data_IF_374485155356
#
_entry.id   IF_374485155356
#
_cell.length_a   1.000
_cell.length_b   1.000
_cell.length_c   1.000
_cell.angle_alpha   90.00
_cell.angle_beta   90.00
_cell.angle_gamma   90.00
#
_symmetry.space_group_name_H-M   'P 1'
#
loop_
_entity.id
_entity.type
_entity.pdbx_description
1 polymer ?
#
# COMPACT_ATOMS: atom_id res chain seq x y z
N UNK A 1 -44.02 -41.11 -66.64
CA UNK A 1 -45.47 -40.47 -66.51
C UNK A 1 -46.27 -40.98 -65.64
N UNK A 2 -46.95 -40.77 -64.45
CA UNK A 2 -47.30 -38.99 -64.60
C UNK A 2 -47.50 -39.25 -62.54
N UNK A 3 -47.13 -37.93 -62.12
CA UNK A 3 -47.45 -38.09 -60.47
C UNK A 3 -48.14 -37.12 -60.47
N UNK A 4 -49.66 -37.56 -60.23
CA UNK A 4 -51.42 -36.69 -60.43
C UNK A 4 -50.97 -36.28 -58.27
N UNK A 5 -50.43 -34.56 -58.50
CA UNK A 5 -50.46 -33.87 -56.91
C UNK A 5 -52.18 -33.79 -56.91
N UNK A 6 -52.56 -34.52 -55.44
CA UNK A 6 -54.27 -33.93 -55.01
C UNK A 6 -53.83 -32.80 -54.83
N UNK A 7 -55.07 -31.58 -55.18
CA UNK A 7 -55.00 -30.41 -55.10
C UNK A 7 -55.38 -30.54 -53.38
N UNK A 8 -55.54 -28.62 -53.05
CA UNK A 8 -55.99 -28.79 -51.73
C UNK A 8 -57.36 -28.47 -51.16
N UNK A 9 -58.02 -28.30 -52.23
CA UNK A 9 -59.49 -28.77 -51.73
C UNK A 9 -59.80 -29.84 -51.41
N UNK A 10 -59.11 -31.08 -52.36
CA UNK A 10 -59.83 -32.71 -52.12
C UNK A 10 -58.99 -32.93 -50.82
N UNK A 11 -58.13 -32.18 -50.34
CA UNK A 11 -57.72 -32.43 -48.40
C UNK A 11 -58.89 -31.64 -47.89
N UNK A 12 -58.98 -30.26 -47.86
CA UNK A 12 -59.90 -29.80 -47.10
C UNK A 12 -61.17 -30.63 -47.25
N UNK A 13 -61.81 -30.91 -48.43
CA UNK A 13 -62.90 -31.68 -48.15
C UNK A 13 -63.01 -33.19 -47.33
N UNK A 14 -61.77 -33.54 -47.61
CA UNK A 14 -61.52 -34.68 -46.91
C UNK A 14 -61.30 -34.91 -44.74
N UNK A 15 -60.70 -33.29 -45.03
CA UNK A 15 -60.57 -33.02 -43.68
C UNK A 15 -62.35 -32.81 -42.72
N UNK A 16 -62.53 -31.77 -43.58
CA UNK A 16 -64.13 -31.42 -42.87
C UNK A 16 -65.53 -32.46 -42.98
N UNK A 17 -65.39 -33.22 -43.73
CA UNK A 17 -65.72 -34.84 -43.47
C UNK A 17 -65.16 -35.03 -42.50
N UNK A 18 -64.28 -35.90 -41.84
CA UNK A 18 -63.97 -36.62 -40.36
C UNK A 18 -64.08 -35.38 -39.86
N UNK A 19 -64.31 -33.75 -39.51
CA UNK A 19 -64.64 -32.80 -38.25
C UNK A 19 -65.88 -32.98 -38.02
N UNK A 20 -66.54 -33.29 -39.33
CA UNK A 20 -68.76 -32.95 -38.77
C UNK A 20 -68.98 -33.78 -37.87
N UNK A 21 -67.94 -35.00 -37.41
CA UNK A 21 -68.60 -35.79 -36.28
C UNK A 21 -68.19 -35.33 -35.01
N UNK A 22 -67.23 -34.55 -34.70
CA UNK A 22 -67.16 -34.24 -33.23
C UNK A 22 -67.93 -33.45 -32.80
N UNK A 23 -68.47 -33.66 -31.87
CA UNK A 23 -69.19 -33.15 -30.58
C UNK A 23 -68.90 -32.85 -30.21
N UNK A 24 -68.53 -30.73 -29.60
CA UNK A 24 -67.67 -30.18 -29.01
C UNK A 24 -67.47 -30.87 -26.93
N UNK A 25 -66.79 -31.17 -26.50
CA UNK A 25 -66.71 -31.74 -25.18
C UNK A 25 -66.56 -30.70 -24.19
N UNK A 26 -67.30 -30.32 -23.19
CA UNK A 26 -67.18 -29.06 -22.41
C UNK A 26 -66.20 -29.38 -21.79
N UNK A 27 -65.78 -30.58 -21.43
CA UNK A 27 -64.83 -31.20 -20.17
C UNK A 27 -63.46 -31.16 -20.39
N UNK A 28 -63.24 -30.96 -21.67
CA UNK A 28 -62.22 -30.99 -22.74
C UNK A 28 -61.06 -28.88 -22.51
N UNK A 29 -62.20 -28.30 -22.77
CA UNK A 29 -61.87 -27.18 -22.77
C UNK A 29 -61.75 -26.59 -21.22
N UNK A 30 -62.67 -27.15 -20.08
CA UNK A 30 -61.84 -26.65 -19.03
C UNK A 30 -60.84 -27.11 -18.32
N UNK A 31 -60.44 -28.41 -19.02
CA UNK A 31 -59.01 -28.71 -18.43
C UNK A 31 -58.17 -27.89 -19.05
N UNK A 32 -58.11 -27.21 -20.24
CA UNK A 32 -56.94 -26.55 -21.00
C UNK A 32 -57.26 -25.04 -19.76
N UNK A 33 -57.94 -24.14 -19.66
CA UNK A 33 -58.03 -23.38 -18.64
C UNK A 33 -57.88 -23.21 -17.62
N UNK A 34 -58.00 -24.68 -17.07
CA UNK A 34 -56.89 -24.89 -15.72
C UNK A 34 -55.73 -25.11 -16.05
N UNK A 35 -55.03 -24.75 -16.77
CA UNK A 35 -53.65 -25.58 -17.17
C UNK A 35 -52.96 -24.08 -17.67
N UNK A 36 -53.47 -23.37 -17.93
CA UNK A 36 -52.86 -21.97 -17.68
C UNK A 36 -53.02 -20.95 -17.10
N UNK A 37 -53.03 -21.25 -15.89
CA UNK A 37 -52.94 -20.98 -14.10
C UNK A 37 -52.49 -21.15 -13.53
N UNK A 38 -51.28 -21.97 -13.67
CA UNK A 38 -49.95 -22.40 -12.59
C UNK A 38 -49.10 -21.42 -13.46
N UNK A 39 -48.19 -20.79 -13.02
CA UNK A 39 -47.11 -20.35 -12.71
C UNK A 39 -45.96 -20.53 -13.60
N UNK A 40 -46.03 -18.50 -14.07
CA UNK A 40 -44.33 -18.23 -15.33
C UNK A 40 -43.17 -19.14 -14.71
N UNK A 41 -42.55 -20.36 -15.02
CA UNK A 41 -41.24 -20.51 -14.77
C UNK A 41 -40.35 -19.62 -14.81
N UNK A 42 -40.20 -18.38 -13.95
CA UNK A 42 -38.75 -17.95 -14.06
C UNK A 42 -37.82 -18.87 -14.07
N UNK A 43 -36.86 -18.59 -15.25
CA UNK A 43 -35.69 -19.83 -15.13
C UNK A 43 -34.67 -19.58 -14.02
N UNK A 44 -35.08 -20.94 -13.28
CA UNK A 44 -34.01 -21.17 -12.19
C UNK A 44 -32.71 -21.14 -12.35
N UNK A 45 -31.58 -20.71 -12.02
CA UNK A 45 -30.45 -20.37 -12.04
C UNK A 45 -30.59 -21.87 -11.34
N UNK A 46 -29.44 -22.33 -11.84
CA UNK A 46 -29.65 -23.75 -10.44
C UNK A 46 -28.55 -22.84 -9.15
N UNK A 47 -28.87 -23.76 -8.40
CA UNK A 47 -27.92 -23.57 -6.91
C UNK A 47 -26.68 -23.55 -7.39
N UNK A 48 -25.99 -24.23 -8.50
CA UNK A 48 -25.16 -24.69 -8.41
C UNK A 48 -24.92 -23.49 -9.66
N UNK A 49 -24.81 -23.16 -10.34
CA UNK A 49 -24.14 -21.83 -10.89
C UNK A 49 -24.54 -20.55 -9.98
N UNK A 50 -25.19 -19.95 -8.99
CA UNK A 50 -24.89 -19.37 -8.11
C UNK A 50 -24.07 -19.45 -7.25
N UNK A 51 -23.26 -21.36 -6.92
CA UNK A 51 -22.46 -21.40 -6.26
C UNK A 51 -20.95 -21.35 -6.88
N UNK A 52 -21.31 -21.76 -8.27
CA UNK A 52 -19.63 -20.89 -9.19
C UNK A 52 -19.80 -19.85 -9.25
N UNK A 53 -20.67 -19.41 -9.37
CA UNK A 53 -20.78 -17.54 -9.70
C UNK A 53 -20.52 -16.78 -8.32
N UNK A 54 -20.82 -17.31 -6.89
CA UNK A 54 -20.01 -17.07 -5.95
C UNK A 54 -18.75 -17.45 -5.38
N UNK A 55 -18.24 -18.63 -6.17
CA UNK A 55 -17.26 -19.13 -5.42
C UNK A 55 -16.25 -18.22 -6.48
N UNK A 56 -16.97 -17.78 -7.95
CA UNK A 56 -15.96 -16.74 -8.18
C UNK A 56 -15.62 -15.48 -8.14
N UNK A 57 -17.52 -14.92 -7.40
CA UNK A 57 -17.30 -13.54 -6.95
C UNK A 57 -16.85 -13.69 -5.75
N UNK A 58 -16.33 -14.39 -5.10
CA UNK A 58 -15.66 -14.28 -3.77
C UNK A 58 -14.10 -13.88 -4.01
N UNK A 59 -13.57 -14.27 -5.17
CA UNK A 59 -12.28 -13.91 -5.70
C UNK A 59 -12.19 -12.55 -5.88
N UNK A 60 -12.32 -11.61 -5.38
CA UNK A 60 -12.06 -10.50 -5.04
C UNK A 60 -12.01 -9.98 -3.53
N UNK A 61 -11.93 -11.10 -2.46
CA UNK A 61 -11.68 -10.83 -1.19
C UNK A 61 -10.87 -12.02 -0.35
N UNK A 62 -9.99 -12.27 -1.07
CA UNK A 62 -8.68 -13.00 -0.56
C UNK A 62 -7.47 -12.98 -1.27
N UNK A 63 -6.61 -12.05 -1.56
CA UNK A 63 -5.20 -11.89 -2.10
C UNK A 63 -4.25 -11.83 -0.42
N UNK A 64 -5.00 -11.15 0.44
CA UNK A 64 -4.57 -11.11 1.93
C UNK A 64 -3.96 -12.42 2.53
N UNK A 65 -5.33 -13.46 1.78
CA UNK A 65 -4.62 -14.91 2.44
C UNK A 65 -3.07 -15.28 1.92
N UNK A 66 -2.66 -14.29 0.90
CA UNK A 66 -1.04 -14.90 0.44
C UNK A 66 0.07 -14.13 0.74
N UNK A 67 -0.39 -12.82 1.23
CA UNK A 67 1.10 -12.27 1.57
C UNK A 67 2.12 -13.22 2.47
N UNK A 68 3.21 -12.97 2.06
CA UNK A 68 4.21 -13.53 2.91
C UNK A 68 5.36 -12.17 3.27
N UNK A 69 5.52 -11.81 4.21
CA UNK A 69 6.25 -10.63 4.69
C UNK A 69 7.50 -11.93 5.33
N UNK A 70 8.78 -10.90 4.52
CA UNK A 70 10.16 -11.08 5.38
C UNK A 70 10.19 -11.10 6.71
N UNK A 71 11.15 -11.99 7.71
CA UNK A 71 11.37 -11.76 9.01
C UNK A 71 11.68 -10.23 9.70
N UNK A 72 12.39 -9.37 8.49
CA UNK A 72 12.85 -8.20 8.51
C UNK A 72 11.71 -7.27 8.93
N UNK A 73 10.47 -7.27 7.61
CA UNK A 73 9.65 -6.59 7.86
C UNK A 73 8.81 -6.80 9.40
N UNK A 74 8.93 -7.94 9.45
CA UNK A 74 7.57 -8.44 10.80
C UNK A 74 8.58 -7.59 11.83
N UNK A 75 9.67 -7.93 12.09
CA UNK A 75 10.59 -7.45 12.87
C UNK A 75 11.04 -5.88 13.15
N UNK A 76 10.90 -4.80 11.90
CA UNK A 76 10.49 -3.86 11.67
C UNK A 76 9.55 -3.08 12.34
N UNK A 77 7.84 -4.12 12.02
CA UNK A 77 6.66 -3.64 12.59
C UNK A 77 7.02 -3.96 13.71
N UNK A 78 6.92 -4.58 14.52
CA UNK A 78 7.34 -5.29 16.51
C UNK A 78 8.58 -3.53 16.59
N UNK A 79 9.38 -3.43 16.14
CA UNK A 79 10.38 -2.30 16.38
C UNK A 79 9.71 -0.82 16.60
N UNK A 80 8.60 -0.42 15.52
CA UNK A 80 8.17 0.65 15.10
C UNK A 80 7.14 0.61 16.83
N UNK A 81 6.08 -0.35 16.79
CA UNK A 81 5.37 -0.30 17.75
C UNK A 81 5.93 0.14 18.73
N UNK A 82 7.22 -0.77 19.05
CA UNK A 82 7.41 -0.93 20.68
C UNK A 82 8.43 0.83 20.43
N UNK A 83 8.61 1.40 19.89
CA UNK A 83 9.36 2.92 19.92
C UNK A 83 8.12 3.97 20.20
N UNK A 84 7.08 3.53 19.91
CA UNK A 84 5.80 4.52 19.79
C UNK A 84 5.22 3.65 20.99
N UNK A 85 4.82 2.98 21.70
CA UNK A 85 4.83 2.37 23.05
C UNK A 85 5.59 2.95 24.72
N UNK A 86 7.07 2.73 24.00
CA UNK A 86 8.08 3.40 25.22
C UNK A 86 8.38 4.72 25.43
N UNK A 87 8.25 5.61 24.11
CA UNK A 87 8.57 6.75 23.95
C UNK A 87 7.90 7.77 23.71
N UNK A 88 6.12 7.10 22.90
CA UNK A 88 5.48 8.16 22.10
C UNK A 88 5.83 8.50 21.07
N UNK A 89 6.93 8.01 20.42
CA UNK A 89 7.04 8.23 19.06
C UNK A 89 6.45 7.41 18.02
N UNK A 90 5.16 8.36 17.22
CA UNK A 90 4.45 7.57 16.65
C UNK A 90 4.82 7.49 15.33
N UNK A 91 4.06 6.44 14.24
CA UNK A 91 4.62 5.90 12.92
C UNK A 91 5.06 7.40 11.91
N UNK A 92 4.12 8.39 12.13
CA UNK A 92 4.42 9.74 11.52
C UNK A 92 5.45 10.57 12.17
N UNK A 93 6.41 10.60 13.32
CA UNK A 93 7.29 11.02 13.29
C UNK A 93 8.44 10.25 12.77
N UNK A 94 8.22 8.91 13.04
CA UNK A 94 9.26 7.83 12.78
C UNK A 94 9.81 8.28 11.33
N UNK A 95 8.71 8.34 10.52
CA UNK A 95 8.86 8.60 8.88
C UNK A 95 8.97 10.03 8.79
N UNK A 96 9.03 11.15 9.30
CA UNK A 96 9.40 12.38 9.54
C UNK A 96 10.97 12.82 9.52
N UNK A 97 11.38 12.41 10.96
CA UNK A 97 12.22 12.91 11.54
C UNK A 97 13.33 11.78 11.98
N UNK A 98 13.43 10.71 11.20
CA UNK A 98 14.45 9.87 11.50
C UNK A 98 14.72 9.37 10.11
N UNK A 99 16.34 8.95 10.46
CA UNK A 99 16.37 7.50 9.48
C UNK A 99 16.39 6.48 10.16
N UNK A 100 16.57 5.29 9.30
CA UNK A 100 16.08 3.68 10.10
C UNK A 100 17.11 2.90 9.55
N UNK A 101 18.00 2.72 10.20
CA UNK A 101 19.23 1.51 9.82
C UNK A 101 18.07 -0.25 10.31
N UNK A 102 19.11 -0.54 9.63
CA UNK A 102 18.13 -2.48 10.21
C UNK A 102 19.55 -3.14 10.21
N UNK A 103 19.91 -3.39 10.92
CA UNK A 103 20.90 -4.91 11.31
C UNK A 103 20.22 -6.34 11.79
N UNK A 104 20.09 -7.35 10.83
CA UNK A 104 19.40 -8.51 11.22
C UNK A 104 20.21 -9.62 11.27
N UNK A 105 20.16 -10.37 12.33
CA UNK A 105 21.38 -11.47 12.51
C UNK A 105 20.16 -13.04 12.17
N UNK A 106 20.87 -14.30 12.60
CA UNK A 106 20.17 -15.28 12.59
C UNK A 106 19.52 -14.98 13.81
N UNK A 107 19.72 -14.95 15.03
CA UNK A 107 19.05 -14.55 16.71
C UNK A 107 18.23 -13.21 16.81
N UNK A 108 18.74 -12.25 16.32
CA UNK A 108 17.64 -11.36 16.49
C UNK A 108 18.04 -10.16 15.42
N UNK A 109 17.34 -8.46 15.96
CA UNK A 109 16.98 -7.59 14.31
C UNK A 109 17.33 -6.52 15.76
N UNK A 110 18.59 -5.73 14.91
CA UNK A 110 18.60 -4.35 15.65
C UNK A 110 18.31 -3.15 14.65
N UNK A 111 17.00 -2.26 15.14
CA UNK A 111 16.47 -1.49 14.38
C UNK A 111 16.76 -0.06 15.04
N UNK A 112 17.78 0.69 14.55
CA UNK A 112 17.97 1.94 15.14
C UNK A 112 17.45 3.10 14.19
N UNK A 113 17.24 4.32 15.28
CA UNK A 113 16.61 5.62 14.44
C UNK A 113 16.93 6.64 15.09
N UNK A 114 17.84 7.22 14.30
CA UNK A 114 18.82 8.11 14.02
C UNK A 114 17.77 9.68 13.68
N UNK A 115 17.88 10.89 14.13
CA UNK A 115 17.89 12.21 13.80
C UNK A 115 18.11 12.35 12.29
N UNK A 116 17.24 12.76 11.86
CA UNK A 116 17.93 13.58 10.00
C UNK A 116 19.01 14.65 10.35
N UNK A 117 20.06 14.81 9.95
CA UNK A 117 21.08 16.05 10.19
C UNK A 117 21.42 16.53 11.24
N UNK A 118 21.21 17.79 11.44
CA UNK A 118 21.12 18.63 12.35
C UNK A 118 20.18 17.95 13.55
N UNK A 119 19.29 17.04 13.40
CA UNK A 119 18.46 16.72 14.47
C UNK A 119 19.16 15.51 15.06
N UNK A 120 19.96 15.10 14.66
CA UNK A 120 20.92 14.09 14.93
C UNK A 120 21.34 14.04 16.48
N UNK A 121 21.77 15.32 16.47
CA UNK A 121 22.27 15.47 18.38
C UNK A 121 21.81 15.47 19.23
N UNK A 122 20.46 16.77 18.83
CA UNK A 122 19.25 16.87 19.60
C UNK A 122 18.45 15.72 20.38
N UNK A 123 17.90 15.11 18.93
CA UNK A 123 17.15 13.80 19.35
C UNK A 123 17.71 12.26 19.64
N UNK A 124 19.21 12.59 19.17
CA UNK A 124 19.88 11.49 19.58
C UNK A 124 19.68 9.95 18.60
N UNK A 125 19.91 8.62 19.15
CA UNK A 125 19.21 7.47 18.67
C UNK A 125 18.29 6.54 19.87
N UNK A 126 17.87 6.56 18.46
CA UNK A 126 16.74 4.99 19.31
C UNK A 126 17.21 3.67 18.55
N UNK A 127 17.28 2.53 19.71
CA UNK A 127 17.93 1.56 19.28
C UNK A 127 16.78 0.28 19.97
N UNK A 128 16.10 -0.05 18.80
CA UNK A 128 15.40 -0.88 19.43
C UNK A 128 15.84 -2.51 18.61
N UNK A 129 16.23 -3.43 20.15
CA UNK A 129 16.10 -5.04 19.96
C UNK A 129 14.95 -5.28 19.85
N UNK A 130 14.78 -6.66 18.37
CA UNK A 130 14.06 -7.53 18.57
C UNK A 130 14.72 -9.12 18.46
N UNK A 131 14.08 -10.19 19.74
CA UNK A 131 14.73 -11.29 19.82
C UNK A 131 13.22 -11.91 20.47
N UNK A 132 12.80 -13.39 19.72
CA UNK A 132 11.61 -14.31 20.05
C UNK A 132 10.90 -13.23 20.43
N UNK A 133 10.56 -12.43 19.21
CA UNK A 133 9.31 -12.02 19.02
C UNK A 133 8.62 -10.57 19.66
N UNK A 134 9.69 -10.39 20.77
CA UNK A 134 9.83 -9.34 21.64
C UNK A 134 10.83 -8.27 21.47
N UNK A 135 10.09 -6.89 21.83
CA UNK A 135 10.92 -5.68 21.28
C UNK A 135 11.10 -5.26 22.45
N UNK A 136 12.39 -4.62 22.65
CA UNK A 136 12.86 -3.70 23.92
C UNK A 136 13.55 -2.43 22.96
N UNK A 137 13.13 -0.83 23.39
CA UNK A 137 13.47 0.11 23.12
C UNK A 137 14.44 0.47 24.16
N UNK A 138 15.69 1.54 23.82
CA UNK A 138 16.09 2.31 24.38
C UNK A 138 17.10 3.50 23.74
N UNK A 139 16.55 4.41 24.61
CA UNK A 139 17.16 6.23 24.00
C UNK A 139 19.16 6.04 24.41
N UNK A 140 19.53 6.57 23.07
CA UNK A 140 21.03 7.41 23.73
C UNK A 140 21.03 8.08 24.78
N UNK A 141 19.77 8.92 24.90
CA UNK A 141 19.80 10.30 25.87
C UNK A 141 18.80 9.85 27.08
N UNK A 142 18.76 8.64 27.01
CA UNK A 142 17.77 8.56 28.54
C UNK A 142 18.54 8.46 29.80
N UNK A 143 17.53 9.37 30.43
CA UNK A 143 18.01 9.91 31.93
C UNK A 143 18.12 11.31 31.74
N UNK A 144 18.30 12.29 30.80
CA UNK A 144 18.84 13.24 30.29
C UNK A 144 17.36 14.57 30.29
N UNK A 145 17.60 15.77 30.91
CA UNK A 145 16.16 16.28 31.38
C UNK A 145 16.05 17.11 29.96
N UNK A 146 14.24 16.78 29.63
CA UNK A 146 13.45 17.36 28.08
C UNK A 146 13.02 18.60 28.21
N UNK A 147 13.04 19.03 29.47
CA UNK A 147 11.93 20.34 30.25
C UNK A 147 12.43 21.45 29.21
N UNK A 148 11.62 22.33 28.60
CA UNK A 148 12.89 23.26 28.24
C UNK A 148 11.90 23.80 26.97
N UNK A 149 11.52 22.50 26.08
CA UNK A 149 10.91 23.25 24.86
C UNK A 149 12.32 23.17 24.20
N UNK A 150 12.40 23.73 22.78
CA UNK A 150 13.51 23.45 21.86
C UNK A 150 15.17 23.98 22.48
N UNK A 151 14.96 25.10 23.79
CA UNK A 151 16.16 24.99 24.30
C UNK A 151 16.50 24.24 25.11
N UNK A 152 16.15 22.78 25.22
CA UNK A 152 16.62 21.93 25.95
C UNK A 152 17.82 21.12 25.28
N UNK A 153 18.74 20.87 25.92
CA UNK A 153 19.93 19.67 24.82
C UNK A 153 19.47 18.62 24.29
N UNK A 154 18.77 18.23 24.83
CA UNK A 154 17.79 16.45 24.41
C UNK A 154 16.79 17.18 24.61
N UNK A 155 15.93 16.29 23.03
CA UNK A 155 14.65 16.50 22.30
C UNK A 155 13.78 14.86 22.53
N UNK A 156 12.90 14.95 23.25
CA UNK A 156 12.16 14.06 24.04
C UNK A 156 10.49 13.99 22.79
N UNK A 157 9.86 13.39 23.27
CA UNK A 157 8.46 13.42 22.51
C UNK A 157 7.13 14.81 22.29
N UNK A 158 8.10 15.51 23.41
CA UNK A 158 7.32 16.79 23.38
C UNK A 158 7.82 17.71 22.71
N UNK A 159 9.04 17.64 22.05
CA UNK A 159 9.59 18.04 21.21
C UNK A 159 9.41 18.03 19.76
N UNK A 160 9.49 16.41 19.65
CA UNK A 160 8.54 16.14 18.47
C UNK A 160 7.30 16.30 17.91
N UNK A 161 6.12 16.12 19.15
CA UNK A 161 4.86 16.74 18.42
C UNK A 161 5.01 18.31 18.09
N UNK A 162 6.10 19.25 19.08
CA UNK A 162 6.47 21.02 18.40
C UNK A 162 6.67 20.91 17.11
N UNK A 163 7.61 20.24 16.71
CA UNK A 163 7.91 19.81 15.68
C UNK A 163 7.01 19.51 14.34
N UNK A 164 6.13 18.16 15.02
CA UNK A 164 5.27 17.60 13.74
C UNK A 164 4.06 19.37 13.99
N UNK A 165 3.68 19.97 14.75
CA UNK A 165 2.86 20.77 14.50
C UNK A 165 3.04 22.00 13.69
N UNK A 166 4.84 22.55 13.87
CA UNK A 166 4.90 23.69 13.18
C UNK A 166 5.08 22.94 11.71
N UNK A 167 5.36 21.80 11.16
CA UNK A 167 5.44 21.36 9.97
C UNK A 167 4.03 21.51 9.76
N UNK A 168 3.09 21.05 9.83
CA UNK A 168 1.39 20.79 9.47
C UNK A 168 1.02 22.25 9.30
N UNK A 169 1.41 23.34 10.14
CA UNK A 169 0.65 24.83 10.06
C UNK A 169 1.57 25.02 8.70
N UNK A 170 2.11 24.59 8.18
CA UNK A 170 2.68 25.34 6.45
C UNK A 170 3.88 25.97 7.00
N UNK A 171 5.00 25.62 8.02
CA UNK A 171 5.72 26.44 8.77
C UNK A 171 5.69 27.56 8.77
N UNK A 172 4.74 28.35 9.58
CA UNK A 172 4.59 29.90 10.05
C UNK A 172 6.11 30.54 10.54
N UNK A 173 5.99 31.46 9.28
CA UNK A 173 7.13 31.97 9.34
C UNK A 173 6.86 33.26 10.90
N UNK A 174 6.38 33.31 11.14
CA UNK A 174 6.60 33.71 12.95
C UNK A 174 6.28 32.59 13.63
N UNK A 175 6.77 31.45 13.84
CA UNK A 175 6.93 30.67 15.09
C UNK A 175 8.49 30.45 14.47
N UNK A 176 9.53 30.26 15.24
CA UNK A 176 10.83 29.77 14.92
C UNK A 176 11.22 28.12 14.88
N UNK A 177 11.92 28.45 13.62
CA UNK A 177 11.97 26.96 12.60
C UNK A 177 13.17 26.32 14.01
N UNK A 178 13.02 25.14 14.01
CA UNK A 178 13.48 23.86 15.27
C UNK A 178 15.07 23.51 14.34
N UNK A 179 15.07 23.62 12.98
CA UNK A 179 16.06 23.31 12.68
C UNK A 179 17.37 23.85 12.73
N UNK A 180 17.40 25.48 12.87
CA UNK A 180 18.49 26.82 13.26
C UNK A 180 19.18 26.13 15.19
N UNK A 181 17.94 25.55 15.57
CA UNK A 181 18.01 25.42 16.87
C UNK A 181 18.81 24.33 17.76
N UNK A 182 18.38 23.45 16.72
CA UNK A 182 19.00 22.07 16.64
C UNK A 182 20.90 22.22 16.42
N UNK A 183 20.47 22.85 15.57
CA UNK A 183 22.03 22.96 14.85
C UNK A 183 23.00 24.15 16.08
N UNK A 184 22.45 25.29 16.84
CA UNK A 184 22.90 25.77 17.51
C UNK A 184 23.15 25.21 18.87
N UNK A 185 22.54 24.07 19.09
CA UNK A 185 22.57 23.06 20.07
C UNK A 185 23.63 22.10 19.99
N UNK A 186 23.43 21.28 18.58
CA UNK A 186 25.41 20.66 18.04
C UNK A 186 26.45 21.37 17.94
N UNK A 187 26.07 22.55 17.70
CA UNK A 187 27.28 23.37 17.74
C UNK A 187 27.95 23.80 18.98
N UNK A 188 27.19 24.54 19.97
CA UNK A 188 27.33 24.62 21.44
C UNK A 188 28.65 23.38 22.19
N UNK A 189 27.69 22.11 22.02
CA UNK A 189 28.27 21.01 22.22
C UNK A 189 29.59 20.13 21.43
N UNK A 190 29.66 20.65 20.60
CA UNK A 190 30.57 20.47 19.68
C UNK A 190 30.45 18.92 18.86
N UNK A 191 29.21 18.72 18.35
CA UNK A 191 28.60 17.68 18.39
C UNK A 191 29.10 17.10 17.06
N UNK A 192 29.84 16.15 16.38
CA UNK A 192 30.20 15.80 14.73
C UNK A 192 29.19 15.72 13.79
N UNK A 193 29.21 16.77 12.78
CA UNK A 193 27.84 17.35 12.07
C UNK A 193 28.44 15.91 10.88
N UNK A 194 27.79 14.61 11.25
CA UNK A 194 27.79 13.40 9.85
C UNK A 194 26.91 14.04 8.49
N UNK A 195 27.34 15.14 8.47
CA UNK A 195 26.84 15.16 6.56
C UNK A 195 27.91 14.20 5.32
N UNK A 196 27.43 12.97 4.82
CA UNK A 196 28.81 12.93 4.27
C UNK A 196 29.27 12.94 3.05
N UNK A 197 29.14 14.90 2.72
CA UNK A 197 29.37 15.19 1.53
C UNK A 197 28.57 14.74 0.49
N UNK A 198 28.25 15.85 -0.48
CA UNK A 198 28.25 15.20 -1.55
C UNK A 198 28.88 14.10 -2.32
N UNK A 199 28.54 12.98 -3.10
CA UNK A 199 28.89 12.24 -3.21
C UNK A 199 30.05 12.61 -4.95
N UNK A 200 31.04 12.55 -5.05
CA UNK A 200 31.80 13.00 -6.53
C UNK A 200 31.22 12.56 -7.59
N UNK A 201 31.21 13.15 -8.62
CA UNK A 201 30.45 12.96 -9.81
C UNK A 201 31.04 11.20 -10.43
N UNK A 202 32.63 11.11 -10.49
CA UNK A 202 32.86 9.56 -10.70
C UNK A 202 31.83 8.52 -9.66
N UNK A 203 31.66 9.17 -8.11
CA UNK A 203 30.66 7.93 -7.53
C UNK A 203 29.67 8.27 -7.75
N UNK A 204 28.99 9.09 -8.21
CA UNK A 204 27.59 9.40 -8.65
C UNK A 204 27.41 8.49 -10.01
N UNK A 205 28.32 8.34 -11.13
CA UNK A 205 28.94 7.60 -12.37
C UNK A 205 28.86 6.02 -11.92
N UNK A 206 29.25 5.86 -10.94
CA UNK A 206 29.74 4.41 -10.65
C UNK A 206 28.12 3.97 -10.17
N UNK A 207 28.09 4.46 -9.12
CA UNK A 207 26.40 3.96 -8.41
C UNK A 207 25.15 3.87 -9.56
N UNK A 208 24.93 4.80 -10.68
CA UNK A 208 23.86 4.43 -11.23
C UNK A 208 24.40 3.34 -12.11
N UNK A 209 25.65 3.34 -12.60
CA UNK A 209 25.88 2.25 -13.60
C UNK A 209 25.48 0.93 -12.81
N UNK A 210 26.32 0.78 -11.31
CA UNK A 210 25.74 -0.57 -10.75
C UNK A 210 24.14 -0.78 -10.13
N UNK A 211 23.62 0.42 -9.97
CA UNK A 211 22.33 0.59 -10.14
C UNK A 211 21.31 0.08 -11.26
N UNK A 212 21.62 0.10 -12.97
CA UNK A 212 21.32 -0.53 -13.52
C UNK A 212 21.58 -1.45 -13.58
N UNK A 213 22.87 -2.28 -13.34
CA UNK A 213 23.32 -3.39 -13.94
C UNK A 213 22.41 -4.31 -12.51
N UNK A 214 21.85 -3.91 -11.31
CA UNK A 214 21.30 -4.72 -10.37
C UNK A 214 19.95 -4.83 -10.33
N UNK A 215 19.40 -3.43 -11.42
CA UNK A 215 17.51 -3.27 -11.97
C UNK A 215 17.96 -4.34 -13.15
N UNK A 216 18.92 -4.53 -14.06
CA UNK A 216 18.75 -5.50 -15.38
C UNK A 216 18.90 -6.85 -14.93
N UNK A 217 19.86 -7.41 -13.51
CA UNK A 217 19.58 -8.71 -13.44
C UNK A 217 18.28 -8.67 -12.82
N UNK A 218 17.92 -7.94 -11.62
CA UNK A 218 16.60 -8.44 -10.86
C UNK A 218 15.67 -8.50 -12.15
N UNK A 219 15.57 -7.59 -12.67
CA UNK A 219 14.51 -8.17 -14.42
C UNK A 219 14.52 -9.26 -14.54
N UNK A 220 15.91 -9.75 -15.04
CA UNK A 220 16.13 -11.02 -15.81
C UNK A 220 15.71 -12.14 -15.06
N UNK A 221 15.41 -12.19 -13.85
CA UNK A 221 15.23 -13.16 -12.87
C UNK A 221 13.61 -13.43 -11.93
N UNK A 222 12.89 -12.17 -12.57
CA UNK A 222 11.31 -12.01 -12.23
C UNK A 222 10.85 -12.95 -12.67
N UNK A 223 9.94 -13.47 -11.98
CA UNK A 223 8.86 -14.37 -12.33
C UNK A 223 7.49 -14.00 -11.68
N UNK A 224 7.14 -12.83 -11.32
CA UNK A 224 6.05 -11.98 -11.33
C UNK A 224 6.03 -11.04 -11.97
N UNK A 225 4.65 -10.53 -12.74
CA UNK A 225 4.32 -9.54 -13.73
C UNK A 225 4.61 -8.08 -12.47
N UNK A 226 4.84 -6.80 -13.08
CA UNK A 226 4.57 -5.60 -12.11
C UNK A 226 3.42 -5.38 -11.65
N UNK A 227 2.75 -5.76 -13.14
CA UNK A 227 0.84 -5.41 -11.97
C UNK A 227 0.59 -6.54 -10.72
N UNK A 228 1.67 -7.73 -11.34
CA UNK A 228 1.16 -8.44 -9.56
C UNK A 228 1.82 -7.91 -8.32
N UNK A 229 3.36 -7.40 -8.58
CA UNK A 229 3.57 -6.86 -7.81
C UNK A 229 3.38 -5.64 -6.83
N UNK A 230 2.99 -4.89 -7.96
CA UNK A 230 2.24 -3.55 -7.78
C UNK A 230 0.34 -4.10 -6.87
N UNK A 231 -0.08 -5.19 -6.69
CA UNK A 231 -0.95 -5.45 -6.01
C UNK A 231 -0.84 -5.88 -4.91
N UNK A 232 0.33 -6.74 -4.75
CA UNK A 232 0.65 -7.19 -3.35
C UNK A 232 1.46 -6.20 -2.43
N UNK A 233 1.79 -5.54 -3.42
CA UNK A 233 3.01 -4.45 -2.52
C UNK A 233 1.37 -3.43 -1.70
N UNK A 234 0.41 -3.22 -2.09
CA UNK A 234 -0.61 -2.27 -2.37
C UNK A 234 -1.48 -3.12 -1.26
N UNK A 235 -1.58 -4.08 -0.37
CA UNK A 235 -2.15 -4.91 0.02
C UNK A 235 -0.98 -5.12 1.61
N UNK A 236 0.12 -5.12 1.12
CA UNK A 236 1.37 -5.07 2.28
C UNK A 236 1.13 -3.96 3.04
N UNK A 237 0.96 -2.37 2.56
CA UNK A 237 0.79 -1.32 3.23
C UNK A 237 -0.63 -1.29 3.50
N UNK A 238 -1.42 -1.77 3.16
CA UNK A 238 -2.57 -1.57 3.55
C UNK A 238 -2.68 -2.52 5.54
N UNK A 239 -2.08 -3.65 5.23
CA UNK A 239 -1.84 -4.67 6.43
C UNK A 239 -1.15 -3.79 7.71
N UNK A 240 0.03 -3.77 7.00
CA UNK A 240 1.57 -2.72 8.13
C UNK A 240 0.91 -1.71 8.35
N UNK A 241 0.31 -0.53 7.65
CA UNK A 241 0.61 0.85 8.20
C UNK A 241 -1.67 0.62 8.42
N UNK A 242 -2.06 -0.04 8.59
CA UNK A 242 -3.41 -0.38 9.04
C UNK A 242 -4.19 0.55 8.58
N UNK A 243 -3.96 0.92 6.97
CA UNK A 243 -4.86 2.03 5.78
C UNK A 243 -5.92 1.88 6.17
N UNK A 244 -7.34 2.32 5.79
CA UNK A 244 -8.82 2.26 5.92
C UNK A 244 -8.43 2.46 4.51
N UNK A 245 -10.05 1.69 4.26
CA UNK A 245 -10.85 1.43 2.46
C UNK A 245 -10.53 2.79 1.90
N UNK A 246 -11.24 4.13 2.50
CA UNK A 246 -11.41 5.00 1.98
C UNK A 246 -9.66 5.48 1.74
N UNK A 247 -8.80 5.51 2.82
CA UNK A 247 -7.51 5.65 2.18
C UNK A 247 -7.21 4.67 1.09
N UNK A 248 -7.22 3.77 1.14
CA UNK A 248 -6.72 2.62 -0.24
C UNK A 248 -7.03 3.32 -1.23
N UNK A 249 -8.77 3.46 -1.41
CA UNK A 249 -8.92 4.54 -2.89
C UNK A 249 -8.65 5.91 -3.06
N UNK A 250 -7.78 6.69 -2.18
CA UNK A 250 -7.28 7.68 -2.74
C UNK A 250 -5.51 7.55 -3.05
N UNK A 251 -5.11 6.01 -2.63
CA UNK A 251 -3.62 5.85 -2.63
C UNK A 251 -2.90 5.53 -4.32
N UNK A 252 -2.41 6.36 -4.75
CA UNK A 252 -1.83 6.73 -6.17
C UNK A 252 -0.74 6.12 -6.20
N UNK A 253 -0.10 4.83 -6.63
CA UNK A 253 0.89 4.14 -7.47
C UNK A 253 1.54 4.89 -8.42
N UNK A 254 2.81 5.51 -8.18
CA UNK A 254 3.34 6.16 -9.25
C UNK A 254 4.04 5.51 -10.71
N UNK A 255 4.05 3.85 -10.32
CA UNK A 255 4.26 3.35 -11.69
C UNK A 255 2.82 3.12 -12.46
N UNK A 256 1.47 3.48 -12.10
CA UNK A 256 0.52 3.68 -12.80
C UNK A 256 0.25 5.17 -13.10
N UNK A 257 1.26 6.23 -13.19
CA UNK A 257 0.57 7.41 -13.42
C UNK A 257 1.25 7.41 -14.74
N UNK A 258 2.16 6.67 -15.34
CA UNK A 258 2.85 7.55 -16.50
C UNK A 258 3.85 8.30 -16.61
N UNK A 259 3.90 9.12 -15.85
CA UNK A 259 5.12 9.79 -14.95
C UNK A 259 6.35 9.32 -14.80
N UNK A 260 7.00 8.30 -15.41
CA UNK A 260 7.85 7.43 -14.47
C UNK A 260 9.27 8.30 -15.55
N UNK A 261 9.68 8.91 -14.70
CA UNK A 261 11.51 9.18 -14.80
C UNK A 261 12.02 7.99 -15.46
N UNK A 262 12.42 8.33 -16.71
CA UNK A 262 13.54 7.29 -17.45
C UNK A 262 15.01 6.95 -16.68
N UNK A 263 14.79 7.77 -15.70
CA UNK A 263 16.22 7.25 -14.65
C UNK A 263 16.06 6.88 -13.10
N UNK A 264 14.64 6.64 -13.21
CA UNK A 264 13.92 5.88 -12.15
C UNK A 264 13.81 4.37 -12.40
N UNK A 265 15.37 3.32 -11.24
CA UNK A 265 15.24 2.18 -11.60
C UNK A 265 14.37 1.77 -10.53
N UNK A 266 13.00 1.17 -10.82
CA UNK A 266 12.27 0.02 -9.54
C UNK A 266 12.58 -1.35 -9.68
N UNK A 267 13.07 -1.69 -10.44
CA UNK A 267 14.33 -2.80 -10.13
C UNK A 267 15.44 -2.59 -9.42
N UNK A 268 16.00 -3.77 -8.11
CA UNK A 268 17.52 -3.08 -7.40
C UNK A 268 17.16 -4.56 -7.18
N UNK A 269 18.11 -4.20 -6.08
CA UNK A 269 18.95 -6.19 -4.90
C UNK A 269 18.55 -4.94 -3.66
N UNK A 270 17.65 -5.51 -3.08
CA UNK A 270 17.93 -5.66 -1.30
C UNK A 270 18.36 -6.74 -0.29
N UNK A 271 19.01 -6.28 0.43
CA UNK A 271 19.96 -7.49 0.96
C UNK A 271 20.06 -8.93 0.43
N UNK A 272 21.18 -8.80 -0.68
CA UNK A 272 21.28 -9.79 -1.88
C UNK A 272 19.92 -10.54 -2.66
N UNK A 273 18.67 -9.77 -2.41
CA UNK A 273 17.86 -10.26 -2.73
C UNK A 273 16.89 -9.51 -4.10
N UNK A 274 16.71 -9.92 -5.53
CA UNK A 274 16.14 -9.13 -6.27
C UNK A 274 14.66 -8.87 -5.89
N UNK A 275 14.68 -7.56 -6.10
CA UNK A 275 12.98 -6.77 -5.68
C UNK A 275 12.96 -5.90 -6.87
N UNK A 276 11.62 -5.12 -6.34
CA UNK A 276 10.68 -4.41 -7.27
C UNK A 276 10.42 -3.57 -6.23
N UNK A 277 10.91 -2.52 -6.51
CA UNK A 277 10.43 -1.45 -5.60
C UNK A 277 9.02 -0.69 -6.21
N UNK A 278 8.16 -0.58 -5.07
CA UNK A 278 6.79 -0.37 -5.42
C UNK A 278 6.34 1.32 -4.84
N UNK A 279 6.51 2.18 -5.45
CA UNK A 279 6.22 3.42 -4.92
C UNK A 279 4.57 3.93 -4.54
N UNK A 280 3.99 4.41 -3.82
CA UNK A 280 2.32 4.90 -3.35
C UNK A 280 3.21 6.43 -2.98
N UNK A 281 1.84 7.40 -2.97
CA UNK A 281 1.58 8.31 -2.61
C UNK A 281 -0.11 8.34 -1.91
N UNK A 282 -0.01 8.79 -0.56
CA UNK A 282 -1.73 8.86 -0.23
C UNK A 282 -1.71 10.78 0.47
N UNK A 283 -2.27 10.95 -0.32
CA UNK A 283 -2.52 12.45 -0.25
C UNK A 283 -4.26 12.70 0.16
N UNK A 284 -4.68 13.31 1.27
CA UNK A 284 -6.13 12.88 1.77
C UNK A 284 -6.46 14.60 1.96
N UNK A 285 -5.46 15.48 2.06
CA UNK A 285 -6.17 16.81 2.26
C UNK A 285 -6.94 17.66 0.44
N UNK A 286 -7.47 18.13 -0.01
CA UNK A 286 -8.17 18.66 -1.05
C UNK A 286 -6.69 19.92 -1.08
N UNK A 287 -6.24 19.60 -2.47
CA UNK A 287 -5.62 20.71 -3.26
C UNK A 287 -6.13 22.04 -3.71
N UNK A 288 -6.01 23.12 -2.16
CA UNK A 288 -6.54 24.50 -2.69
C UNK A 288 -6.30 24.85 -3.95
N UNK A 289 -7.74 25.62 -5.02
CA UNK A 289 -7.10 26.32 -5.88
C UNK A 289 -6.51 27.64 -5.81
N UNK A 290 -5.52 27.33 -5.15
CA UNK A 290 -4.37 28.32 -5.13
C UNK A 290 -2.85 27.76 -5.14
N UNK A 291 -2.30 27.46 -6.31
CA UNK A 291 -0.82 27.14 -6.89
C UNK A 291 0.05 27.33 -5.27
N UNK A 292 0.32 26.58 -5.19
CA UNK A 292 1.85 26.42 -4.05
C UNK A 292 1.28 26.36 -2.71
N UNK A 293 -0.08 26.38 -2.35
CA UNK A 293 -0.81 26.06 -1.29
C UNK A 293 -0.32 24.18 -1.03
N UNK A 294 0.10 23.47 -0.35
CA UNK A 294 0.35 22.25 0.29
C UNK A 294 -1.11 22.05 0.98
N UNK A 295 -1.76 20.58 0.92
CA UNK A 295 -2.97 20.45 1.23
C UNK A 295 -2.78 20.19 3.02
N UNK A 296 -3.55 20.65 3.70
CA UNK A 296 -3.51 20.19 4.93
C UNK A 296 -3.19 18.47 5.56
N UNK A 297 -1.70 18.81 5.86
CA UNK A 297 -1.56 17.23 6.41
C UNK A 297 -2.53 16.06 7.03
N UNK A 298 -2.92 15.19 6.45
CA UNK A 298 -3.87 14.77 7.38
C UNK A 298 -3.04 12.73 7.93
N UNK A 299 -3.08 12.57 9.12
CA UNK A 299 -2.42 11.46 9.54
C UNK A 299 -2.02 10.42 8.36
N UNK A 300 -0.89 9.78 8.37
CA UNK A 300 -0.57 8.72 7.24
C UNK A 300 -0.77 9.40 5.61
N UNK A 301 -0.92 10.60 5.72
CA UNK A 301 -0.34 11.50 4.22
C UNK A 301 1.12 10.78 4.07
N UNK A 302 1.73 10.99 2.73
CA UNK A 302 3.24 10.89 2.79
C UNK A 302 3.42 9.67 1.47
N UNK A 303 4.56 9.53 1.32
CA UNK A 303 4.91 8.56 0.43
C UNK A 303 5.25 6.49 1.23
N UNK A 304 5.14 5.81 0.68
CA UNK A 304 4.83 4.71 0.96
C UNK A 304 5.56 3.56 -0.20
N UNK A 305 6.60 3.38 0.20
CA UNK A 305 7.78 2.26 -0.45
C UNK A 305 7.88 1.36 -0.12
N UNK A 306 7.59 -0.29 -0.78
CA UNK A 306 7.65 -1.27 -0.85
C UNK A 306 8.88 -2.17 -1.41
N UNK A 307 9.87 -3.14 -1.09
CA UNK A 307 10.12 -3.76 -2.13
C UNK A 307 9.66 -5.37 -2.10
N UNK A 308 9.33 -6.20 -3.52
CA UNK A 308 8.73 -7.05 -3.67
C UNK A 308 10.07 -8.27 -4.18
N UNK A 309 9.74 -9.19 -3.48
CA UNK A 309 10.74 -10.16 -4.23
C UNK A 309 10.33 -10.34 -5.69
N UNK A 310 10.82 -10.13 -6.67
CA UNK A 310 10.69 -10.20 -7.76
C UNK A 310 10.26 -11.66 -8.25
N UNK A 311 11.45 -12.93 -7.42
CA UNK A 311 10.61 -14.44 -7.36
C UNK A 311 9.74 -14.94 -7.08
N UNK A 312 9.45 -14.65 -5.84
CA UNK A 312 8.51 -15.45 -4.58
C UNK A 312 7.49 -14.44 -4.26
N UNK A 313 7.65 -13.31 -4.00
CA UNK A 313 6.30 -12.37 -4.05
C UNK A 313 6.60 -12.14 -2.58
N UNK A 314 7.60 -12.88 -2.10
CA UNK A 314 7.96 -12.51 -0.50
C UNK A 314 8.10 -10.41 -0.24
N UNK A 315 7.52 -9.51 0.18
CA UNK A 315 7.49 -8.65 1.10
C UNK A 315 8.99 -8.57 1.71
N UNK A 316 10.36 -7.85 1.25
CA UNK A 316 10.81 -7.78 1.69
C UNK A 316 11.31 -6.47 2.60
N UNK A 317 10.83 -5.54 2.08
CA UNK A 317 10.81 -4.07 2.65
C UNK A 317 9.62 -3.41 2.92
N UNK A 318 9.43 -2.59 3.72
CA UNK A 318 8.39 -1.08 3.82
C UNK A 318 8.93 0.08 4.54
N UNK A 319 9.06 0.76 3.62
CA UNK A 319 8.87 2.47 4.25
C UNK A 319 7.65 3.07 4.30
N UNK A 320 7.76 3.86 5.22
CA UNK A 320 6.46 5.29 5.08
C UNK A 320 7.60 6.43 5.74
N UNK A 321 7.05 7.47 4.55
CA UNK A 321 7.99 9.37 4.80
C UNK A 321 6.61 9.84 4.89
N UNK A 322 6.32 10.65 6.06
CA UNK A 322 5.26 11.78 6.17
C UNK A 322 5.44 13.00 4.90
N UNK A 323 6.29 13.11 4.26
CA UNK A 323 6.72 14.54 3.36
C UNK A 323 6.82 15.49 4.15
N UNK A 324 6.90 15.49 5.70
CA UNK A 324 6.47 16.69 6.56
C UNK A 324 7.67 17.49 6.80
N UNK A 325 8.60 16.77 6.83
CA UNK A 325 10.39 17.14 7.16
C UNK A 325 11.34 17.36 5.80
N UNK A 326 10.66 17.07 4.94
CA UNK A 326 11.40 17.27 3.44
C UNK A 326 11.64 18.50 3.19
N UNK A 327 12.93 18.87 2.63
CA UNK A 327 13.16 19.75 1.83
C UNK A 327 12.32 20.10 0.63
N UNK A 328 12.28 21.37 0.14
CA UNK A 328 11.90 22.06 -0.70
C UNK A 328 13.16 22.44 -1.99
#
# INVERSE_FOLDING_TARGET
MNNKKISADEFHASVERQLSGLKPDPWLAQRIEASEKEEKSVKKISATFILLAAIICVSVTALAAGLIFSRKVDDMTLASRELEKAYGITSTMQGSYFVREVEQTDQETVVSFAGLENLRYVLGEYTVTVKDGKATAIWSRDGEDTAGGFEADAWGVEQLNAMLDWDKNNRDPNQPDYYPLAAEIAQRHQAEYRCDGMPSEDEINTLTKLRQEEADQSRSVAKLTEKEMIELARQAIASVYNLTDDQMNLLKCFQETGNIDEDTCYYGIEDEKPVFSVWFNLCQGQTGSTPGTRPDFVEKDGIYVVDVNVETGVIESTLYDSGLCANE
#
